data_IF_595616616969
#
_entry.id   IF_595616616969
#
_cell.length_a   1.000
_cell.length_b   1.000
_cell.length_c   1.000
_cell.angle_alpha   90.00
_cell.angle_beta   90.00
_cell.angle_gamma   90.00
#
_symmetry.space_group_name_H-M   'P 1'
#
loop_
_entity.id
_entity.type
_entity.pdbx_description
1 polymer ?
#
# COMPACT_ATOMS: atom_id res chain seq x y z
N UNK A 1 8.67 -53.19 -29.05
CA UNK A 1 8.28 -53.00 -27.90
C UNK A 1 9.59 -52.06 -27.33
N UNK A 2 9.87 -51.23 -28.26
CA UNK A 2 11.38 -50.33 -27.86
C UNK A 2 10.24 -48.58 -28.30
N UNK A 3 9.05 -48.22 -28.27
CA UNK A 3 8.55 -47.37 -28.28
C UNK A 3 7.47 -46.55 -26.95
N UNK A 4 7.56 -47.33 -26.27
CA UNK A 4 6.71 -47.32 -25.05
C UNK A 4 7.39 -46.69 -23.77
N UNK A 5 8.63 -47.14 -24.04
CA UNK A 5 10.04 -46.82 -22.69
C UNK A 5 10.48 -45.78 -22.91
N UNK A 6 10.22 -44.82 -23.66
CA UNK A 6 10.97 -43.35 -23.68
C UNK A 6 10.27 -42.33 -23.45
N UNK A 7 8.75 -42.50 -23.76
CA UNK A 7 7.89 -41.14 -22.65
C UNK A 7 7.69 -41.23 -21.57
N UNK A 8 7.79 -42.74 -21.05
CA UNK A 8 7.79 -42.61 -19.41
C UNK A 8 9.19 -42.21 -18.60
N UNK A 9 10.43 -42.32 -19.07
CA UNK A 9 11.26 -41.52 -18.84
C UNK A 9 11.39 -40.16 -18.70
N UNK A 10 10.59 -39.50 -19.83
CA UNK A 10 10.85 -37.97 -19.77
C UNK A 10 9.85 -37.44 -18.75
N UNK A 11 9.12 -37.86 -18.94
CA UNK A 11 7.72 -37.34 -17.72
C UNK A 11 8.08 -37.79 -16.16
N UNK A 12 9.26 -38.30 -15.67
CA UNK A 12 9.11 -38.51 -14.50
C UNK A 12 10.43 -38.07 -14.35
N UNK A 13 11.36 -37.50 -15.43
CA UNK A 13 12.42 -36.80 -15.17
C UNK A 13 11.62 -35.29 -15.12
N UNK A 14 10.84 -34.78 -15.84
CA UNK A 14 10.41 -33.79 -15.60
C UNK A 14 9.36 -33.45 -14.13
N UNK A 15 8.79 -34.30 -13.95
CA UNK A 15 8.01 -34.42 -12.66
C UNK A 15 8.85 -33.99 -11.61
N UNK A 16 10.38 -34.41 -11.56
CA UNK A 16 11.30 -34.22 -10.38
C UNK A 16 11.89 -32.88 -10.52
N UNK A 17 12.31 -32.52 -12.06
CA UNK A 17 13.10 -31.33 -12.41
C UNK A 17 11.80 -29.95 -12.09
N UNK A 18 10.49 -30.14 -12.48
CA UNK A 18 9.42 -29.11 -11.51
C UNK A 18 9.03 -29.08 -9.90
N UNK A 19 9.55 -30.34 -9.26
CA UNK A 19 9.97 -30.19 -7.58
C UNK A 19 10.79 -29.77 -6.92
N UNK A 20 12.17 -29.97 -7.74
CA UNK A 20 13.30 -29.42 -7.48
C UNK A 20 13.28 -27.89 -7.98
N UNK A 21 12.33 -27.20 -8.74
CA UNK A 21 12.21 -26.04 -9.03
C UNK A 21 11.27 -24.91 -8.62
N UNK A 22 9.95 -26.18 -8.03
CA UNK A 22 9.23 -25.34 -6.80
C UNK A 22 9.68 -25.50 -5.30
N UNK A 23 10.80 -26.48 -5.37
CA UNK A 23 11.68 -26.57 -3.88
C UNK A 23 12.73 -24.92 -3.84
N UNK A 24 13.25 -24.65 -5.47
CA UNK A 24 13.94 -23.38 -5.12
C UNK A 24 13.48 -22.15 -5.18
N UNK A 25 12.30 -22.67 -5.45
CA UNK A 25 11.31 -20.85 -5.61
C UNK A 25 10.30 -20.54 -3.82
N UNK A 26 10.12 -22.11 -3.22
CA UNK A 26 10.19 -21.84 -1.43
C UNK A 26 11.31 -21.46 -0.91
N UNK A 27 12.32 -21.53 -1.35
CA UNK A 27 13.94 -21.00 -0.74
C UNK A 27 14.02 -19.53 -1.04
N UNK A 28 13.58 -18.95 -2.27
CA UNK A 28 13.34 -17.46 -2.60
C UNK A 28 12.14 -16.57 -2.20
N UNK A 29 12.42 -16.50 -1.41
CA UNK A 29 10.98 -16.01 -0.02
C UNK A 29 10.43 -14.64 -1.18
N UNK A 30 9.56 -14.95 -2.25
CA UNK A 30 8.56 -13.74 -2.79
C UNK A 30 7.20 -13.99 -2.10
N UNK A 31 7.33 -13.15 -1.27
CA UNK A 31 5.88 -13.00 -0.96
C UNK A 31 5.29 -14.47 -0.03
N UNK A 32 5.49 -14.71 1.02
CA UNK A 32 4.74 -15.65 1.85
C UNK A 32 3.82 -14.90 2.15
N UNK A 33 2.50 -14.68 1.88
CA UNK A 33 1.58 -14.30 2.37
C UNK A 33 0.79 -15.68 3.22
N UNK A 34 2.00 -15.99 4.34
CA UNK A 34 1.33 -17.28 5.28
C UNK A 34 -0.06 -16.85 6.04
N UNK A 35 -1.40 -17.45 5.50
CA UNK A 35 -2.55 -17.89 5.78
C UNK A 35 -2.30 -19.15 6.52
N UNK A 36 -2.07 -18.94 7.85
CA UNK A 36 -1.62 -20.34 8.54
C UNK A 36 -2.07 -19.93 10.03
N UNK A 37 -3.07 -19.82 11.00
CA UNK A 37 -3.56 -19.93 12.50
C UNK A 37 -2.56 -20.40 13.41
N UNK A 38 -2.01 -19.84 14.28
CA UNK A 38 -0.96 -19.93 15.21
C UNK A 38 -0.92 -18.74 16.01
N UNK A 39 -1.36 -17.79 17.01
CA UNK A 39 -0.85 -16.73 17.58
C UNK A 39 0.54 -17.38 18.06
N UNK A 40 1.77 -17.33 18.15
CA UNK A 40 2.63 -17.20 18.96
C UNK A 40 3.09 -15.76 18.96
N UNK A 41 3.50 -14.95 19.85
CA UNK A 41 4.02 -13.75 20.42
C UNK A 41 5.39 -14.40 21.08
N UNK A 42 6.49 -13.29 21.03
CA UNK A 42 7.20 -12.86 22.10
C UNK A 42 7.57 -11.33 22.43
N UNK A 43 6.97 -10.96 23.23
CA UNK A 43 7.70 -9.66 23.35
C UNK A 43 8.65 -9.81 24.03
N UNK A 44 9.67 -8.53 24.08
CA UNK A 44 10.41 -8.13 25.32
C UNK A 44 12.01 -7.91 24.80
N UNK A 45 12.09 -6.62 24.91
CA UNK A 45 13.28 -5.97 25.48
C UNK A 45 13.37 -4.05 25.38
N UNK A 46 13.53 -3.44 26.56
CA UNK A 46 13.32 -2.33 27.20
C UNK A 46 14.44 -1.87 26.67
N UNK A 47 14.94 -0.18 26.19
CA UNK A 47 16.09 0.57 26.79
C UNK A 47 17.07 1.18 25.31
N UNK A 48 18.08 2.18 25.26
CA UNK A 48 17.17 3.68 25.80
C UNK A 48 17.40 4.71 24.13
N UNK A 49 16.67 5.91 24.73
CA UNK A 49 16.74 7.17 23.45
C UNK A 49 18.58 7.31 23.55
N UNK A 50 18.97 7.41 22.20
CA UNK A 50 19.91 8.09 21.82
C UNK A 50 19.54 9.30 20.59
N UNK A 51 19.64 10.31 21.26
CA UNK A 51 19.68 11.57 20.54
C UNK A 51 20.72 11.39 19.48
N UNK A 52 20.60 11.78 18.10
CA UNK A 52 20.61 12.21 16.89
C UNK A 52 20.65 11.61 15.30
N UNK A 53 19.87 12.73 15.01
CA UNK A 53 20.06 13.33 13.63
C UNK A 53 18.69 14.05 13.22
N UNK A 54 18.87 15.11 13.47
CA UNK A 54 18.36 16.64 13.21
C UNK A 54 19.01 17.03 11.98
N UNK A 55 18.55 16.49 11.26
CA UNK A 55 19.41 17.28 9.78
C UNK A 55 18.90 17.59 8.28
N UNK A 56 17.28 18.04 8.14
CA UNK A 56 17.19 18.65 6.69
C UNK A 56 15.89 19.45 7.22
N UNK A 57 15.74 20.56 7.74
CA UNK A 57 14.29 21.27 7.70
C UNK A 57 14.70 22.57 6.48
N UNK A 58 14.32 22.74 5.03
CA UNK A 58 14.20 24.25 4.61
C UNK A 58 12.90 24.13 3.92
N UNK A 59 12.02 24.96 4.17
CA UNK A 59 10.44 25.53 3.65
C UNK A 59 9.55 24.64 3.67
N UNK A 60 8.57 24.79 4.32
CA UNK A 60 7.39 24.47 4.38
C UNK A 60 6.27 24.66 5.63
N UNK A 61 6.24 25.08 6.17
CA UNK A 61 6.05 25.55 7.42
C UNK A 61 4.61 25.06 7.88
N UNK A 62 3.68 24.54 6.84
CA UNK A 62 2.40 24.33 6.62
C UNK A 62 1.93 22.99 7.03
N UNK A 63 2.97 21.86 5.94
CA UNK A 63 2.97 20.62 5.70
C UNK A 63 3.57 20.17 7.11
N UNK A 64 4.68 20.87 7.50
CA UNK A 64 5.32 20.15 8.32
C UNK A 64 4.44 20.14 10.02
N UNK A 65 3.62 20.64 10.61
CA UNK A 65 2.89 20.40 11.37
C UNK A 65 1.99 19.25 11.21
N UNK A 66 1.51 19.22 9.98
CA UNK A 66 0.50 18.01 9.98
C UNK A 66 1.37 16.73 9.95
N UNK A 67 2.65 16.55 9.44
CA UNK A 67 3.70 15.60 9.38
C UNK A 67 3.87 15.55 11.14
N UNK A 68 4.39 16.53 11.64
CA UNK A 68 4.84 16.46 13.03
C UNK A 68 3.66 15.89 14.04
N UNK A 69 2.13 16.46 13.68
CA UNK A 69 1.07 15.96 14.32
C UNK A 69 0.88 14.58 13.92
N UNK A 70 0.97 14.14 13.07
CA UNK A 70 1.19 12.48 12.79
C UNK A 70 1.86 11.97 13.26
N UNK A 71 3.20 12.25 13.22
CA UNK A 71 4.44 11.63 14.00
C UNK A 71 4.44 11.34 15.93
N UNK A 72 3.42 12.85 15.85
CA UNK A 72 3.76 12.81 17.35
C UNK A 72 2.13 11.82 17.68
N UNK A 73 1.04 11.81 17.30
CA UNK A 73 0.20 10.70 17.62
C UNK A 73 0.88 9.23 17.22
N UNK A 74 2.05 8.54 16.61
CA UNK A 74 2.76 7.97 16.89
C UNK A 74 3.49 7.42 17.59
N UNK A 75 4.39 8.74 18.35
CA UNK A 75 5.12 8.42 19.43
C UNK A 75 4.75 8.64 20.73
N UNK A 76 3.46 9.24 20.79
CA UNK A 76 2.70 9.17 21.99
C UNK A 76 1.99 7.34 22.76
N UNK A 77 2.77 7.25 23.91
CA UNK A 77 3.06 5.96 24.06
C UNK A 77 1.68 5.44 24.36
N UNK A 78 0.88 4.07 24.16
CA UNK A 78 -0.45 3.41 24.03
C UNK A 78 -0.86 3.58 25.66
N UNK A 79 -1.31 4.37 26.13
CA UNK A 79 -2.24 4.26 26.92
C UNK A 79 -2.99 3.09 26.96
N UNK A 80 -3.09 2.09 27.93
CA UNK A 80 -4.31 0.89 27.48
C UNK A 80 -5.41 1.90 27.98
N UNK A 81 -6.14 2.03 26.80
CA UNK A 81 -6.96 2.33 26.78
C UNK A 81 -8.38 1.12 27.06
N UNK A 82 -8.88 1.06 28.55
CA UNK A 82 -9.66 0.26 29.02
C UNK A 82 -11.16 0.82 28.59
N UNK A 83 -11.93 -0.37 27.96
CA UNK A 83 -12.92 0.20 27.65
C UNK A 83 -14.58 -1.12 28.44
N UNK A 84 -15.00 -0.46 28.77
CA UNK A 84 -16.16 -1.43 29.16
C UNK A 84 -17.14 -1.52 28.52
N UNK A 85 -17.33 -3.12 27.81
CA UNK A 85 -18.43 -3.62 26.82
C UNK A 85 -19.64 -3.73 27.47
N UNK A 86 -20.44 -2.90 26.88
CA UNK A 86 -22.11 -2.45 27.41
C UNK A 86 -22.84 -4.16 26.80
N UNK A 87 -22.63 -4.49 28.47
CA UNK A 87 -23.17 -5.83 28.66
C UNK A 87 -22.52 -6.59 29.22
N UNK A 88 -21.20 -6.61 29.67
CA UNK A 88 -20.16 -7.41 30.61
C UNK A 88 -19.34 -6.30 31.26
N UNK A 89 -19.45 -6.87 32.84
CA UNK A 89 -19.29 -6.00 33.92
C UNK A 89 -17.59 -5.76 33.98
N UNK A 90 -16.89 -6.88 32.89
CA UNK A 90 -15.16 -6.91 32.89
C UNK A 90 -15.08 -5.29 32.16
N UNK A 91 -13.79 -4.74 32.37
CA UNK A 91 -12.89 -3.97 31.78
C UNK A 91 -12.24 -4.60 30.75
N UNK A 92 -12.30 -4.44 29.22
CA UNK A 92 -11.42 -5.51 28.70
C UNK A 92 -10.06 -4.41 28.79
N UNK A 93 -8.80 -5.08 28.06
CA UNK A 93 -7.90 -4.36 27.65
C UNK A 93 -8.06 -3.91 26.03
N UNK A 94 -8.31 -2.85 25.24
CA UNK A 94 -8.41 -2.96 23.84
C UNK A 94 -7.85 -3.56 23.06
N UNK A 95 -6.61 -3.89 23.73
CA UNK A 95 -5.66 -5.16 22.83
C UNK A 95 -5.89 -6.72 23.01
N UNK A 96 -7.21 -7.00 23.60
CA UNK A 96 -7.65 -8.57 23.45
C UNK A 96 -8.23 -8.96 21.97
N UNK A 97 -7.65 -9.46 21.28
CA UNK A 97 -8.54 -10.33 20.15
C UNK A 97 -9.54 -10.88 20.03
N UNK A 98 -10.88 -10.74 19.65
CA UNK A 98 -11.95 -10.53 20.11
C UNK A 98 -12.33 -12.34 19.71
N UNK A 99 -12.96 -13.03 20.46
CA UNK A 99 -13.62 -14.36 20.18
C UNK A 99 -14.84 -14.21 19.62
N UNK A 100 -15.52 -14.46 18.48
CA UNK A 100 -17.05 -14.08 18.00
C UNK A 100 -17.63 -15.42 17.22
N UNK A 101 -18.97 -15.72 16.76
CA UNK A 101 -19.64 -16.74 16.63
C UNK A 101 -20.71 -15.65 16.21
N UNK A 102 -20.76 -15.24 14.09
CA UNK A 102 -22.04 -15.36 13.88
C UNK A 102 -22.55 -14.05 13.53
N UNK A 103 -23.11 -13.35 12.06
CA UNK A 103 -24.25 -12.93 11.68
C UNK A 103 -23.58 -11.97 10.52
N UNK A 104 -24.28 -11.67 9.43
CA UNK A 104 -23.96 -11.22 8.35
C UNK A 104 -24.66 -9.86 8.24
N UNK A 105 -23.81 -9.00 9.33
CA UNK A 105 -24.61 -7.25 9.17
C UNK A 105 -23.10 -6.56 8.00
N UNK A 106 -23.62 -4.96 7.81
CA UNK A 106 -22.68 -4.73 7.50
C UNK A 106 -21.51 -4.57 8.10
N UNK A 107 -20.12 -4.18 7.57
CA UNK A 107 -18.85 -4.35 8.37
C UNK A 107 -18.78 -2.80 9.65
N UNK A 108 -19.92 -1.84 8.64
CA UNK A 108 -19.82 -0.50 9.82
C UNK A 108 -20.15 -0.81 11.05
N UNK A 109 -21.36 -1.95 11.13
CA UNK A 109 -22.26 -2.02 12.69
C UNK A 109 -21.20 -2.89 13.73
N UNK A 110 -19.72 -3.24 13.05
CA UNK A 110 -19.21 -4.28 14.45
C UNK A 110 -17.63 -3.59 14.58
N UNK A 111 -17.18 -2.43 14.23
CA UNK A 111 -16.73 -1.76 13.90
C UNK A 111 -15.67 -1.54 15.73
N UNK A 112 -15.47 -2.10 15.97
CA UNK A 112 -14.71 -2.02 17.37
C UNK A 112 -13.80 -0.40 17.82
N UNK A 113 -13.76 -0.23 18.93
CA UNK A 113 -12.84 1.42 18.76
C UNK A 113 -11.61 0.77 18.32
N UNK A 114 -11.11 -0.20 18.84
CA UNK A 114 -9.97 -0.63 18.63
C UNK A 114 -9.38 -0.15 16.71
N UNK A 115 -10.29 -0.92 15.83
CA UNK A 115 -10.35 -0.88 14.70
C UNK A 115 -10.70 0.22 14.39
N UNK A 116 -11.27 1.27 14.87
CA UNK A 116 -11.54 2.63 14.18
C UNK A 116 -10.20 3.53 14.68
N UNK A 117 -9.62 3.15 15.83
CA UNK A 117 -8.53 3.81 16.02
C UNK A 117 -7.21 3.35 15.16
N UNK A 118 -6.84 2.19 14.78
CA UNK A 118 -6.45 1.61 13.45
C UNK A 118 -6.21 2.24 12.18
N UNK A 119 -7.83 2.55 11.62
CA UNK A 119 -7.98 2.86 11.03
C UNK A 119 -7.84 4.48 10.24
N UNK A 120 -7.62 5.35 11.51
CA UNK A 120 -7.60 6.72 12.02
C UNK A 120 -6.30 7.04 11.50
N UNK A 121 -5.35 5.86 12.06
CA UNK A 121 -3.85 6.07 11.83
C UNK A 121 -3.73 5.99 10.98
N UNK A 122 -4.02 5.23 9.85
CA UNK A 122 -3.55 4.94 8.59
C UNK A 122 -3.71 5.91 7.68
N UNK A 123 -5.10 6.09 7.75
CA UNK A 123 -5.65 7.31 6.87
C UNK A 123 -5.09 8.58 7.45
N UNK A 124 -4.68 8.96 8.29
CA UNK A 124 -3.60 9.67 9.05
C UNK A 124 -2.01 9.86 8.45
N UNK A 125 -1.29 8.87 8.39
CA UNK A 125 -0.27 8.62 7.62
C UNK A 125 -0.63 8.68 5.82
N UNK A 126 -1.89 7.85 5.78
CA UNK A 126 -1.71 8.26 4.15
C UNK A 126 -1.94 9.66 3.46
N UNK A 127 -2.57 10.83 4.45
CA UNK A 127 -2.76 11.69 3.79
C UNK A 127 -1.60 12.68 4.23
N UNK A 128 -0.52 12.27 5.57
CA UNK A 128 1.19 12.91 5.15
C UNK A 128 1.85 12.11 4.27
N UNK A 129 1.81 11.27 3.86
CA UNK A 129 2.64 10.79 2.78
C UNK A 129 2.03 11.42 1.44
N UNK A 130 0.75 11.53 1.13
CA UNK A 130 0.74 12.44 0.10
C UNK A 130 1.02 13.27 -0.14
N UNK A 131 0.55 14.35 0.91
CA UNK A 131 1.69 15.74 1.56
C UNK A 131 3.07 15.64 0.76
N UNK A 132 3.84 14.50 1.35
CA UNK A 132 5.52 14.46 1.32
C UNK A 132 5.32 14.32 0.26
N UNK A 133 4.74 13.16 -1.02
CA UNK A 133 4.60 12.92 -2.09
C UNK A 133 4.64 14.48 -2.74
N UNK A 134 3.52 15.02 -2.92
CA UNK A 134 3.37 16.61 -3.47
C UNK A 134 4.77 17.56 -2.96
N UNK A 135 5.03 17.36 -1.84
CA UNK A 135 6.89 18.54 -1.76
C UNK A 135 7.53 17.29 -2.72
N UNK A 136 7.73 16.17 -2.76
CA UNK A 136 8.78 15.59 -3.49
C UNK A 136 8.71 16.03 -5.05
N UNK A 137 7.27 15.97 -5.50
CA UNK A 137 6.89 16.71 -6.52
C UNK A 137 7.66 17.80 -7.19
N UNK A 138 7.38 19.13 -5.37
CA UNK A 138 7.74 20.53 -5.93
C UNK A 138 9.08 20.43 -5.87
N UNK A 139 9.38 19.94 -5.27
CA UNK A 139 11.09 19.62 -5.00
C UNK A 139 12.25 19.38 -6.21
N UNK A 140 11.57 18.63 -6.48
CA UNK A 140 12.40 17.96 -8.01
C UNK A 140 12.18 19.21 -9.16
N UNK A 141 10.90 19.89 -9.22
CA UNK A 141 10.46 21.11 -10.14
C UNK A 141 11.00 22.40 -9.51
N UNK A 142 11.32 22.67 -8.83
CA UNK A 142 11.87 23.76 -8.30
C UNK A 142 13.10 23.71 -8.11
N UNK A 143 13.57 22.46 -7.82
CA UNK A 143 15.33 22.57 -7.29
C UNK A 143 15.97 22.19 -8.75
N UNK A 144 17.74 22.54 -9.45
CA UNK A 144 17.84 22.41 -10.78
C UNK A 144 18.27 20.48 -10.31
N UNK A 145 17.57 19.64 -9.43
CA UNK A 145 17.82 17.90 -9.45
C UNK A 145 17.37 17.53 -10.91
N UNK A 146 15.56 18.70 -10.92
CA UNK A 146 15.39 17.89 -12.07
C UNK A 146 16.58 18.02 -13.92
N UNK A 147 17.27 18.60 -13.77
CA UNK A 147 18.25 18.71 -14.84
C UNK A 147 19.36 18.13 -14.91
N UNK A 148 19.62 18.11 -13.37
CA UNK A 148 20.67 17.08 -13.04
C UNK A 148 20.94 15.36 -12.82
N UNK A 149 19.61 15.07 -12.32
CA UNK A 149 19.18 13.52 -12.27
C UNK A 149 17.90 13.48 -13.37
N UNK A 150 17.97 12.02 -14.23
CA UNK A 150 17.04 11.95 -14.93
C UNK A 150 15.59 11.22 -13.93
N UNK A 151 14.45 12.02 -14.29
CA UNK A 151 13.51 11.72 -13.63
C UNK A 151 12.57 9.91 -13.39
N UNK A 152 13.31 9.49 -14.27
CA UNK A 152 13.22 7.51 -13.89
C UNK A 152 14.32 7.38 -12.59
N UNK A 153 15.22 7.70 -12.12
CA UNK A 153 15.98 7.31 -11.30
C UNK A 153 15.53 7.40 -9.40
N UNK A 154 14.56 8.72 -9.34
CA UNK A 154 13.59 8.62 -7.91
C UNK A 154 12.84 7.51 -8.06
N UNK A 155 12.13 7.49 -8.78
CA UNK A 155 11.33 5.65 -8.94
C UNK A 155 11.97 4.64 -9.06
N UNK A 156 13.37 4.50 -9.19
CA UNK A 156 13.59 3.29 -9.18
C UNK A 156 14.94 3.12 -7.45
N UNK A 157 15.18 4.33 -7.17
CA UNK A 157 15.57 5.13 -5.98
C UNK A 157 14.10 4.31 -4.54
N UNK A 158 13.11 4.57 -5.09
CA UNK A 158 11.68 4.00 -4.42
C UNK A 158 11.76 2.52 -4.29
N UNK A 159 11.91 1.42 -5.17
CA UNK A 159 12.38 0.30 -4.87
C UNK A 159 12.82 0.04 -3.68
N UNK A 160 14.01 0.60 -2.97
CA UNK A 160 15.06 0.67 -1.78
C UNK A 160 14.16 0.50 -0.65
N UNK A 161 13.57 1.18 -0.83
CA UNK A 161 12.63 1.04 0.75
C UNK A 161 11.37 0.76 0.86
N UNK A 162 10.89 0.41 -0.30
CA UNK A 162 9.84 -0.49 -0.53
C UNK A 162 10.37 -2.10 -0.56
N UNK A 163 11.47 -2.36 -1.27
CA UNK A 163 11.79 -3.96 -0.82
C UNK A 163 12.10 -3.99 0.52
N UNK A 164 12.91 -3.06 1.71
CA UNK A 164 13.33 -2.54 2.43
C UNK A 164 12.37 -3.28 3.83
N UNK A 165 10.91 -2.59 3.73
CA UNK A 165 10.08 -2.57 4.07
C UNK A 165 8.83 -4.26 3.82
N UNK A 166 9.07 -4.60 2.70
CA UNK A 166 8.49 -5.87 2.30
C UNK A 166 9.20 -7.08 2.77
N UNK A 167 10.66 -7.08 2.93
CA UNK A 167 11.85 -8.36 3.02
C UNK A 167 12.36 -8.39 4.29
N UNK A 168 12.57 -7.02 5.06
CA UNK A 168 13.23 -6.82 6.07
C UNK A 168 12.18 -5.78 6.76
N UNK A 169 11.26 -5.80 7.54
CA UNK A 169 10.45 -5.17 8.37
C UNK A 169 11.35 -4.46 9.45
N UNK A 170 11.61 -3.48 9.45
CA UNK A 170 12.80 -3.27 10.66
C UNK A 170 12.05 -3.19 11.68
N UNK A 171 12.43 -3.79 13.21
CA UNK A 171 11.71 -4.03 14.16
C UNK A 171 11.40 -2.75 15.17
N UNK A 172 12.57 -1.36 14.28
CA UNK A 172 12.27 -0.15 15.04
C UNK A 172 10.81 0.42 14.39
N UNK A 173 10.14 1.09 15.02
CA UNK A 173 8.80 1.86 14.73
C UNK A 173 9.23 3.16 13.40
N UNK A 174 10.45 3.69 14.36
CA UNK A 174 10.44 4.84 13.90
C UNK A 174 10.94 5.04 12.46
N UNK A 175 12.05 4.01 12.42
CA UNK A 175 12.66 3.46 11.24
C UNK A 175 11.84 3.17 9.92
N UNK A 176 10.64 2.11 10.28
CA UNK A 176 9.59 1.76 9.29
C UNK A 176 8.95 3.23 8.88
N UNK A 177 8.54 4.16 9.80
CA UNK A 177 8.09 5.12 9.52
C UNK A 177 9.01 6.09 8.37
N UNK A 178 10.23 6.13 8.92
CA UNK A 178 10.77 7.17 7.99
C UNK A 178 10.83 6.39 6.57
N UNK A 179 11.34 5.09 6.31
CA UNK A 179 11.41 4.70 5.26
C UNK A 179 10.12 5.03 3.82
N UNK A 180 8.89 4.63 5.01
CA UNK A 180 7.56 4.90 4.32
C UNK A 180 7.56 6.11 3.92
N UNK A 181 7.74 7.08 4.71
CA UNK A 181 8.15 8.93 4.17
C UNK A 181 9.05 8.85 3.27
N UNK A 182 10.15 8.36 3.20
CA UNK A 182 11.38 8.52 2.06
C UNK A 182 10.75 7.95 0.97
N UNK A 183 9.97 6.88 1.01
CA UNK A 183 9.43 6.13 -0.18
C UNK A 183 8.03 7.01 -0.79
N UNK A 184 6.97 7.49 -0.13
CA UNK A 184 6.80 8.76 -0.75
C UNK A 184 6.94 10.14 -1.35
N UNK A 185 8.29 10.47 -0.71
CA UNK A 185 9.05 11.44 -1.24
C UNK A 185 9.49 10.79 -2.27
N UNK A 186 10.18 9.96 -2.33
CA UNK A 186 10.83 9.40 -4.08
C UNK A 186 9.93 8.91 -5.14
N UNK A 187 8.71 8.67 -4.81
CA UNK A 187 8.03 8.17 -6.02
C UNK A 187 7.15 9.94 -6.13
N UNK A 188 6.87 10.62 -5.10
CA UNK A 188 6.79 11.84 -5.33
C UNK A 188 7.40 12.62 -6.39
N UNK A 189 9.00 12.60 -6.19
CA UNK A 189 10.23 12.85 -7.21
C UNK A 189 9.60 12.18 -8.69
N UNK A 190 9.08 11.68 -8.68
CA UNK A 190 9.35 10.12 -10.07
C UNK A 190 7.93 10.82 -11.02
N UNK A 191 6.81 11.38 -10.10
CA UNK A 191 6.21 12.23 -10.86
C UNK A 191 5.60 13.40 -10.99
N UNK A 192 7.04 14.17 -10.91
CA UNK A 192 7.04 15.54 -11.21
C UNK A 192 6.87 15.83 -12.78
N UNK A 193 7.48 15.03 -13.54
CA UNK A 193 6.98 15.49 -14.92
C UNK A 193 5.61 15.14 -15.17
N UNK A 194 4.73 14.27 -14.93
CA UNK A 194 2.99 14.13 -14.71
C UNK A 194 2.90 15.59 -14.26
N UNK A 195 3.30 15.82 -13.29
CA UNK A 195 2.46 16.56 -12.29
C UNK A 195 2.94 18.75 -13.10
N UNK A 196 4.12 18.62 -13.79
CA UNK A 196 4.88 19.63 -14.48
C UNK A 196 3.31 19.59 -16.00
N UNK A 197 3.55 18.40 -16.36
CA UNK A 197 2.66 18.24 -17.74
C UNK A 197 1.26 19.03 -16.86
N UNK A 198 0.30 18.43 -16.10
CA UNK A 198 -0.92 18.72 -15.89
C UNK A 198 -1.14 19.77 -15.03
N UNK A 199 -0.06 20.50 -14.49
CA UNK A 199 0.25 21.98 -13.93
C UNK A 199 0.08 23.17 -15.61
N UNK A 200 0.80 22.74 -16.34
CA UNK A 200 1.05 23.07 -17.02
C UNK A 200 -0.41 23.66 -18.32
N UNK A 201 -1.18 22.73 -18.16
CA UNK A 201 -2.84 22.84 -18.18
C UNK A 201 -3.33 22.89 -17.17
N UNK A 202 -3.21 23.27 -16.49
CA UNK A 202 -4.06 23.81 -15.57
C UNK A 202 -4.83 22.48 -14.57
N UNK A 203 -5.15 21.60 -14.96
CA UNK A 203 -5.61 20.31 -14.51
C UNK A 203 -5.22 20.01 -13.30
N UNK A 204 -4.09 20.23 -12.96
CA UNK A 204 -3.85 19.26 -12.04
C UNK A 204 -4.59 18.98 -10.44
N UNK A 205 -5.36 20.35 -10.30
CA UNK A 205 -5.77 20.53 -8.87
C UNK A 205 -7.20 19.25 -9.40
N UNK A 206 -8.37 19.56 -10.57
CA UNK A 206 -8.78 18.11 -10.54
C UNK A 206 -8.69 17.32 -10.60
N UNK A 207 -7.98 16.55 -11.15
CA UNK A 207 -7.11 15.39 -11.17
C UNK A 207 -6.98 14.82 -9.26
N UNK A 208 -6.00 15.38 -8.46
CA UNK A 208 -6.15 15.33 -7.05
C UNK A 208 -7.23 15.25 -6.38
N UNK A 209 -8.45 16.17 -6.68
CA UNK A 209 -10.21 16.11 -6.28
C UNK A 209 -10.78 15.17 -6.82
N UNK A 210 -10.39 14.27 -8.04
CA UNK A 210 -11.26 13.34 -8.47
C UNK A 210 -10.68 12.16 -7.73
N UNK A 211 -9.19 12.01 -8.13
CA UNK A 211 -8.44 10.84 -7.09
C UNK A 211 -9.51 10.81 -5.69
N UNK A 212 -9.46 11.77 -5.00
CA UNK A 212 -9.83 11.99 -3.63
C UNK A 212 -11.13 11.48 -3.29
N UNK A 213 -12.07 11.80 -4.45
CA UNK A 213 -13.45 11.33 -4.95
C UNK A 213 -13.37 9.71 -5.31
N UNK A 214 -12.63 9.39 -5.57
CA UNK A 214 -12.36 8.00 -6.14
C UNK A 214 -12.30 6.90 -5.26
N UNK A 215 -10.83 7.22 -5.02
CA UNK A 215 -10.22 6.58 -3.11
C UNK A 215 -11.39 6.79 -2.37
N UNK A 216 -11.55 7.94 -1.86
CA UNK A 216 -12.97 8.08 -0.74
C UNK A 216 -13.63 7.17 -1.02
N UNK A 217 -14.79 7.26 -2.13
CA UNK A 217 -16.11 6.79 -2.61
C UNK A 217 -15.84 5.31 -2.57
N UNK A 218 -14.82 4.84 -3.15
CA UNK A 218 -14.56 3.07 -3.37
C UNK A 218 -14.30 2.91 -1.89
N UNK A 219 -13.36 3.71 -0.98
CA UNK A 219 -13.39 3.26 0.45
C UNK A 219 -14.18 3.26 1.27
N UNK A 220 -15.87 4.23 1.26
CA UNK A 220 -16.70 4.24 1.82
C UNK A 220 -17.56 3.29 1.40
N UNK A 221 -17.31 2.75 0.24
CA UNK A 221 -18.20 1.75 -0.70
C UNK A 221 -17.75 0.60 0.20
N UNK A 222 -16.66 0.02 0.68
CA UNK A 222 -15.99 -0.84 1.12
C UNK A 222 -16.58 -0.84 2.51
N UNK A 223 -16.68 -0.03 3.01
CA UNK A 223 -17.38 -0.07 4.77
C UNK A 223 -18.68 -0.66 5.22
N UNK A 224 -19.31 0.49 4.09
CA UNK A 224 -21.03 -0.38 3.50
C UNK A 224 -20.76 -2.11 3.16
N UNK A 225 -19.87 -2.51 2.15
CA UNK A 225 -20.20 -3.84 1.71
C UNK A 225 -20.04 -4.66 2.75
N UNK A 226 -20.83 -5.66 2.58
CA UNK A 226 -21.02 -7.17 3.07
C UNK A 226 -19.15 -7.47 3.88
N UNK A 227 -19.47 -8.17 4.87
CA UNK A 227 -17.77 -8.55 5.75
C UNK A 227 -17.27 -9.53 4.51
N UNK A 228 -16.32 -9.11 4.53
CA UNK A 228 -14.69 -10.44 3.84
C UNK A 228 -15.38 -11.07 2.41
N UNK A 229 -16.57 -10.12 2.06
CA UNK A 229 -16.68 -11.17 0.59
C UNK A 229 -15.80 -10.11 -0.67
N UNK A 230 -14.79 -9.06 -0.37
CA UNK A 230 -13.87 -9.39 -1.23
C UNK A 230 -12.70 -9.01 -0.92
N UNK A 231 -12.44 -10.21 0.58
CA UNK A 231 -11.15 -10.83 0.66
C UNK A 231 -10.66 -12.06 -0.32
N UNK A 232 -11.89 -12.55 -0.58
CA UNK A 232 -11.46 -13.58 -1.68
C UNK A 232 -11.18 -13.36 -3.47
N UNK A 233 -11.28 -12.10 -3.44
CA UNK A 233 -11.27 -11.24 -4.75
C UNK A 233 -10.00 -10.85 -5.01
N UNK A 234 -8.85 -10.79 -3.81
CA UNK A 234 -7.42 -10.32 -3.66
C UNK A 234 -6.34 -11.10 -4.88
N UNK A 235 -6.88 -12.38 -4.52
CA UNK A 235 -6.32 -13.32 -5.86
C UNK A 235 -6.15 -12.99 -6.79
N UNK A 236 -7.91 -12.94 -7.34
CA UNK A 236 -7.76 -13.17 -8.63
C UNK A 236 -7.46 -11.28 -8.94
N UNK A 237 -7.62 -10.18 -8.24
CA UNK A 237 -7.07 -8.86 -8.67
C UNK A 237 -5.72 -8.64 -8.63
N UNK A 238 -4.87 -9.27 -7.47
CA UNK A 238 -3.32 -9.85 -8.05
C UNK A 238 -2.68 -10.09 -9.30
N UNK A 239 -3.76 -11.08 -9.91
CA UNK A 239 -3.65 -11.74 -10.90
C UNK A 239 -3.57 -10.71 -12.03
N UNK A 240 -4.84 -9.99 -12.06
CA UNK A 240 -5.07 -8.99 -13.40
C UNK A 240 -3.92 -7.97 -12.62
N UNK A 241 -3.45 -7.26 -11.81
CA UNK A 241 -2.59 -6.61 -11.44
C UNK A 241 -1.11 -7.11 -12.52
N UNK A 242 -0.60 -8.14 -12.40
CA UNK A 242 0.24 -9.05 -12.94
C UNK A 242 -0.02 -8.64 -14.49
N UNK A 243 -1.09 -8.96 -14.91
CA UNK A 243 -1.52 -9.04 -16.24
C UNK A 243 -1.33 -7.69 -16.74
N UNK A 244 -1.59 -6.77 -15.85
CA UNK A 244 -1.53 -5.40 -16.88
C UNK A 244 -0.22 -4.69 -16.69
N UNK A 245 0.50 -5.12 -15.75
CA UNK A 245 1.74 -4.76 -16.01
C UNK A 245 2.82 -5.52 -17.11
N UNK A 246 2.24 -6.92 -17.31
CA UNK A 246 2.85 -7.92 -18.59
C UNK A 246 2.54 -6.84 -19.73
N UNK A 247 1.14 -6.13 -19.87
CA UNK A 247 0.67 -5.53 -21.14
C UNK A 247 1.39 -4.29 -21.03
N UNK A 248 2.03 -3.47 -19.61
CA UNK A 248 2.31 -2.61 -19.75
C UNK A 248 4.12 -2.69 -20.50
N UNK A 249 4.50 -3.70 -20.03
CA UNK A 249 6.02 -4.17 -20.64
C UNK A 249 5.57 -4.25 -22.05
N UNK A 250 4.53 -4.93 -22.34
CA UNK A 250 4.51 -5.62 -23.71
C UNK A 250 4.48 -4.18 -24.50
N UNK A 251 3.65 -3.04 -24.08
CA UNK A 251 3.43 -1.77 -24.64
C UNK A 251 4.58 -1.08 -24.99
N UNK A 252 5.94 -1.49 -24.50
CA UNK A 252 6.79 -0.68 -24.38
C UNK A 252 7.94 -1.37 -25.99
N UNK A 253 7.26 -2.49 -26.03
CA UNK A 253 7.61 -3.07 -27.51
C UNK A 253 6.79 -2.46 -28.27
N UNK A 254 5.82 -2.76 -28.33
CA UNK A 254 4.55 -2.46 -29.31
C UNK A 254 3.78 -1.70 -29.02
N UNK A 255 3.59 -0.43 -29.23
CA UNK A 255 3.09 0.69 -28.64
C UNK A 255 1.55 0.76 -29.55
N UNK A 256 0.24 0.42 -28.68
CA UNK A 256 -0.61 0.08 -29.45
C UNK A 256 -1.56 1.29 -28.99
N UNK A 257 -2.76 2.06 -29.36
CA UNK A 257 -3.51 2.60 -28.70
C UNK A 257 -4.24 2.20 -27.70
N UNK A 258 -4.87 0.86 -28.68
CA UNK A 258 -5.88 0.23 -27.73
C UNK A 258 -5.27 -0.38 -26.50
N UNK A 259 -3.93 -0.89 -26.22
CA UNK A 259 -2.66 -1.38 -25.23
C UNK A 259 -2.95 -0.15 -23.99
N UNK A 260 -2.88 0.84 -24.87
CA UNK A 260 -2.45 1.99 -23.96
C UNK A 260 -4.00 2.89 -23.18
N UNK A 261 -4.92 2.76 -24.27
CA UNK A 261 -6.11 2.92 -23.66
C UNK A 261 -6.48 2.23 -22.80
N UNK A 262 -6.85 0.90 -22.49
CA UNK A 262 -6.17 -0.80 -21.69
C UNK A 262 -6.04 -0.30 -20.63
N UNK A 263 -4.46 -0.02 -21.12
CA UNK A 263 -3.68 0.26 -19.02
C UNK A 263 -4.50 1.37 -18.55
N UNK A 264 -4.59 2.47 -19.56
CA UNK A 264 -5.25 3.81 -18.78
C UNK A 264 -6.80 3.54 -18.05
N UNK A 265 -7.53 3.21 -18.67
CA UNK A 265 -9.25 3.26 -18.41
C UNK A 265 -9.23 2.07 -17.35
N UNK A 266 -8.62 0.46 -17.98
CA UNK A 266 -8.84 -0.55 -17.59
C UNK A 266 -8.10 -0.44 -16.25
N UNK A 267 -6.53 -0.06 -16.02
CA UNK A 267 -5.90 -0.36 -14.77
C UNK A 267 -6.67 0.71 -13.47
N UNK A 268 -7.48 1.93 -13.89
CA UNK A 268 -8.40 2.99 -13.30
C UNK A 268 -9.43 2.51 -12.38
N UNK A 269 -10.30 1.63 -13.16
CA UNK A 269 -11.05 0.65 -12.71
C UNK A 269 -10.58 -0.41 -11.74
N UNK A 270 -9.47 -1.23 -12.34
CA UNK A 270 -8.88 -2.39 -11.36
C UNK A 270 -8.58 -1.44 -10.34
N UNK A 271 -7.49 -0.92 -10.07
CA UNK A 271 -7.03 0.07 -9.02
C UNK A 271 -7.98 0.45 -7.98
N UNK A 272 -8.94 1.12 -8.48
CA UNK A 272 -10.60 1.86 -8.01
C UNK A 272 -11.10 0.36 -7.28
N UNK A 273 -11.03 -0.91 -7.40
CA UNK A 273 -12.08 -2.21 -6.83
C UNK A 273 -10.38 -2.82 -6.19
N UNK A 274 -9.35 -2.42 -6.49
CA UNK A 274 -8.29 -3.04 -5.11
C UNK A 274 -8.08 -1.78 -4.20
N UNK A 275 -8.74 -0.52 -4.06
CA UNK A 275 -8.66 0.25 -3.01
C UNK A 275 -10.33 -0.42 -2.03
N UNK A 276 -10.99 -0.79 -2.23
CA UNK A 276 -12.22 -1.50 -1.43
C UNK A 276 -12.23 -2.59 -1.15
N UNK A 277 -10.99 -3.35 -1.72
CA UNK A 277 -10.85 -4.43 -1.32
C UNK A 277 -9.71 -4.89 -0.35
N UNK A 278 -8.57 -3.97 -0.82
CA UNK A 278 -7.51 -3.65 0.30
C UNK A 278 -8.24 -2.94 1.43
N UNK A 279 -9.06 -1.70 1.59
CA UNK A 279 -9.98 -1.37 3.07
C UNK A 279 -10.53 -2.39 3.51
N UNK A 280 -11.35 -3.80 2.97
CA UNK A 280 -11.84 -4.37 3.74
C UNK A 280 -10.63 -5.46 4.46
N UNK A 281 -9.64 -5.74 3.23
CA UNK A 281 -8.57 -6.66 4.19
C UNK A 281 -7.47 -6.26 5.36
N UNK A 282 -7.74 -4.27 5.34
CA UNK A 282 -6.96 -3.75 6.36
C UNK A 282 -7.76 -3.92 7.79
N UNK A 283 -9.44 -3.85 7.25
CA UNK A 283 -10.10 -3.68 8.16
C UNK A 283 -9.80 -5.21 9.56
N UNK A 284 -9.71 -6.39 8.60
CA UNK A 284 -9.90 -7.85 8.80
C UNK A 284 -8.42 -7.92 9.60
N UNK A 285 -7.39 -7.69 8.79
CA UNK A 285 -6.33 -7.71 9.75
C UNK A 285 -6.32 -6.66 10.85
N UNK A 286 -6.80 -5.64 11.02
CA UNK A 286 -7.04 -4.53 12.18
C UNK A 286 -7.41 -5.25 13.41
N UNK A 287 -8.87 -6.32 13.14
CA UNK A 287 -9.53 -7.04 13.84
C UNK A 287 -8.26 -8.25 14.61
N UNK A 288 -8.08 -8.80 14.24
CA UNK A 288 -7.13 -10.06 14.28
C UNK A 288 -5.96 -9.44 14.98
N UNK A 289 -5.94 -8.31 15.59
CA UNK A 289 -4.88 -7.55 15.96
C UNK A 289 -3.14 -7.43 15.72
N UNK A 290 -3.21 -7.83 14.25
CA UNK A 290 -2.15 -8.17 13.71
C UNK A 290 -1.56 -6.88 13.16
N UNK A 291 -2.92 -6.02 12.82
CA UNK A 291 -2.32 -5.06 11.31
C UNK A 291 -1.23 -3.97 11.60
N UNK A 292 -0.48 -4.48 10.44
CA UNK A 292 0.69 -3.11 10.77
C UNK A 292 0.13 -1.73 10.40
N UNK A 293 -0.15 -0.70 10.70
CA UNK A 293 -0.43 0.52 10.32
C UNK A 293 0.33 0.76 9.56
N UNK A 294 1.88 1.15 9.43
CA UNK A 294 2.51 1.63 7.86
C UNK A 294 2.68 0.79 7.12
N UNK A 295 2.38 -0.69 6.98
CA UNK A 295 2.72 -1.35 5.83
C UNK A 295 0.80 -1.47 5.40
N UNK A 296 0.15 -1.19 6.27
CA UNK A 296 -1.16 -0.85 5.79
C UNK A 296 -1.45 0.32 4.54
N UNK A 297 -0.79 1.37 5.64
CA UNK A 297 -0.65 2.97 4.91
C UNK A 297 0.01 2.73 3.77
N UNK A 298 0.93 2.24 3.52
CA UNK A 298 2.25 1.87 2.16
C UNK A 298 0.91 1.20 1.13
N UNK A 299 0.00 -0.13 1.69
CA UNK A 299 -0.46 -0.51 0.73
C UNK A 299 -1.70 0.66 -0.18
N UNK A 300 -2.57 1.38 1.22
CA UNK A 300 -3.19 2.47 0.56
C UNK A 300 -2.38 3.44 -0.42
N UNK A 301 -1.40 3.70 -0.09
CA UNK A 301 -0.75 4.90 -0.99
C UNK A 301 -0.61 4.72 -2.09
N UNK A 302 0.61 3.23 -2.37
CA UNK A 302 0.32 3.06 -4.08
C UNK A 302 -1.04 2.85 -4.52
N UNK A 303 -1.94 2.55 -3.93
CA UNK A 303 -3.43 2.45 -4.69
C UNK A 303 -3.42 3.99 -5.27
N UNK A 304 -3.48 5.05 -4.33
CA UNK A 304 -3.71 6.21 -4.37
C UNK A 304 -2.75 6.86 -5.38
N UNK A 305 -1.51 6.78 -5.57
CA UNK A 305 -0.23 6.78 -6.55
C UNK A 305 -1.10 6.32 -7.61
N UNK A 306 -1.08 5.20 -8.10
CA UNK A 306 -2.00 4.69 -9.14
C UNK A 306 -2.97 5.47 -9.83
N UNK A 307 -4.26 5.70 -9.11
CA UNK A 307 -5.46 6.01 -9.37
C UNK A 307 -4.63 7.64 -9.75
N UNK A 308 -3.84 8.39 -8.97
CA UNK A 308 -3.69 9.62 -9.36
C UNK A 308 -2.78 9.50 -10.78
N UNK A 309 -1.92 8.84 -11.03
CA UNK A 309 -1.40 8.66 -12.53
C UNK A 309 -1.99 8.94 -13.59
N UNK A 310 -3.22 7.72 -13.60
CA UNK A 310 -4.13 7.69 -14.33
C UNK A 310 -5.01 8.88 -14.65
N UNK A 311 -5.49 9.11 -13.66
CA UNK A 311 -6.60 10.34 -13.64
C UNK A 311 -5.97 11.70 -14.72
N UNK A 312 -4.48 12.22 -13.93
CA UNK A 312 -3.65 13.00 -14.11
C UNK A 312 -3.68 12.94 -15.52
N UNK A 313 -3.01 11.59 -16.43
CA UNK A 313 -2.57 11.21 -17.54
C UNK A 313 -4.41 11.82 -18.73
N UNK A 314 -5.47 11.15 -17.96
CA UNK A 314 -6.60 10.84 -18.72
C UNK A 314 -6.74 12.57 -18.86
N UNK A 315 -6.59 13.44 -18.09
CA UNK A 315 -7.00 14.76 -17.55
C UNK A 315 -6.15 15.53 -18.76
N UNK A 316 -4.58 14.97 -18.00
CA UNK A 316 -3.61 15.74 -18.99
C UNK A 316 -3.55 15.41 -20.47
N UNK A 317 -4.07 14.47 -21.17
CA UNK A 317 -4.89 14.26 -22.38
C UNK A 317 -5.74 14.83 -23.16
N UNK A 318 -6.79 15.05 -22.33
CA UNK A 318 -8.76 15.68 -22.95
C UNK A 318 -8.31 16.88 -23.24
N UNK A 319 -7.13 17.74 -23.55
CA UNK A 319 -6.99 18.73 -23.96
C UNK A 319 -7.09 18.07 -25.80
N UNK A 320 -7.93 18.48 -26.66
CA UNK A 320 -8.14 18.02 -28.00
C UNK A 320 -8.88 20.08 -28.63
#
# INVERSE_FOLDING_TARGET
>A
MLQRMNTRVGANALASALRLQQRKFASAGLFSFAATGRCKLPYGTRFPLSTTAAAAAASASASTFAVQNAVRSYTTATRPQLMRVRGNDDVQNMNSPMNWSGSGGSQADSLTPYVRQHLARVYTLLGSACLTAGLGSFLMVATPLGRAIPYWFPMLGGFVPLLWLSFAPPANPSLKLGLFFSFALLEGMGLAPLVLMTSMKGVLTTSILLTAAVFGGFSAAAYLAPRASMVAWQGPLFGALIGMVAISVLNIFYPTAIAHSIILYGGLALFSIMVAADTQAMIERARCGAGDHVQDALQMFLNVINIFVRIAQIMGSMDR
#
